data_IF_802946884462
#
_entry.id   IF_802946884462
#
_cell.length_a   1.000
_cell.length_b   1.000
_cell.length_c   1.000
_cell.angle_alpha   90.00
_cell.angle_beta   90.00
_cell.angle_gamma   90.00
#
_symmetry.space_group_name_H-M   'P 1'
#
loop_
_entity.id
_entity.type
_entity.pdbx_description
1 polymer ?
#
# COMPACT_ATOMS: atom_id res chain seq x y z
N UNK A 1 2.70 -14.93 -12.06
CA UNK A 1 4.38 -14.72 -13.09
C UNK A 1 5.23 -14.79 -11.96
N UNK A 2 6.30 -14.64 -12.40
CA UNK A 2 7.62 -14.84 -11.18
C UNK A 2 7.66 -13.36 -10.61
N UNK A 3 7.91 -13.27 -9.33
CA UNK A 3 8.10 -11.55 -8.77
C UNK A 3 8.99 -11.08 -8.64
N UNK A 4 9.03 -10.27 -9.63
CA UNK A 4 10.20 -9.26 -9.62
C UNK A 4 11.19 -8.39 -8.47
N UNK A 5 12.24 -8.91 -8.13
CA UNK A 5 12.95 -8.51 -7.04
C UNK A 5 14.06 -7.79 -7.72
N UNK A 6 13.73 -6.54 -6.91
CA UNK A 6 15.26 -5.37 -7.52
C UNK A 6 15.71 -5.19 -6.10
N UNK A 7 17.30 -5.61 -6.26
CA UNK A 7 18.20 -5.58 -5.40
C UNK A 7 19.06 -4.24 -5.35
N UNK A 8 19.89 -3.97 -4.51
CA UNK A 8 20.89 -2.90 -4.16
C UNK A 8 21.26 -2.93 -5.50
N UNK A 9 22.03 -4.08 -6.34
CA UNK A 9 22.73 -3.84 -7.59
C UNK A 9 21.89 -3.52 -8.72
N UNK A 10 20.32 -3.85 -8.53
CA UNK A 10 19.70 -3.36 -9.64
C UNK A 10 19.38 -1.73 -9.49
N UNK A 11 19.31 -1.22 -8.14
CA UNK A 11 18.98 0.16 -8.20
C UNK A 11 20.31 0.96 -8.55
N UNK A 12 21.46 0.64 -8.20
CA UNK A 12 22.44 1.41 -8.13
C UNK A 12 22.56 1.09 -9.59
N UNK A 13 22.14 0.74 -10.79
CA UNK A 13 22.23 0.47 -12.42
C UNK A 13 20.80 1.28 -12.91
N UNK A 14 20.04 1.67 -12.04
CA UNK A 14 19.15 2.93 -12.68
C UNK A 14 19.17 4.47 -12.41
N UNK A 15 19.12 4.88 -13.66
CA UNK A 15 19.30 6.15 -13.49
C UNK A 15 18.89 6.91 -12.33
N UNK A 16 19.68 7.80 -12.14
CA UNK A 16 18.79 9.21 -11.38
C UNK A 16 17.86 9.78 -11.36
N UNK A 17 17.05 9.89 -10.60
CA UNK A 17 15.90 10.38 -11.05
C UNK A 17 14.55 9.76 -11.39
N UNK A 18 15.24 8.54 -11.52
CA UNK A 18 13.98 7.10 -12.11
C UNK A 18 13.05 7.35 -10.62
N UNK A 19 12.04 6.39 -11.56
CA UNK A 19 10.82 6.08 -10.54
C UNK A 19 11.00 4.01 -10.25
N UNK A 20 11.23 3.88 -9.04
CA UNK A 20 10.93 2.44 -8.73
C UNK A 20 9.63 1.60 -8.49
N UNK A 21 8.89 0.47 -9.13
CA UNK A 21 7.08 0.59 -9.01
C UNK A 21 7.36 -0.28 -8.07
N UNK A 22 6.99 -0.98 -7.18
CA UNK A 22 6.75 -2.10 -6.04
C UNK A 22 5.43 -2.59 -6.31
N UNK A 23 5.11 -3.23 -5.88
CA UNK A 23 3.32 -4.11 -5.74
C UNK A 23 3.11 -5.35 -6.19
N UNK A 24 2.28 -5.56 -6.60
CA UNK A 24 1.63 -7.20 -6.51
C UNK A 24 3.13 -7.88 -7.86
N UNK A 25 3.51 -7.37 -8.50
CA UNK A 25 4.44 -7.99 -9.47
C UNK A 25 5.75 -7.90 -9.15
N UNK A 26 6.56 -6.56 -8.68
CA UNK A 26 7.24 -6.39 -8.29
C UNK A 26 7.76 -5.82 -6.61
N UNK A 27 8.60 -6.45 -5.95
CA UNK A 27 9.39 -6.19 -4.86
C UNK A 27 10.63 -5.59 -4.80
N UNK A 28 11.39 -5.11 -3.37
CA UNK A 28 12.76 -4.74 -3.60
C UNK A 28 13.10 -5.09 -2.26
N UNK A 29 14.53 -5.38 -2.14
CA UNK A 29 14.90 -5.90 -1.18
C UNK A 29 15.26 -4.39 -0.01
N UNK A 30 15.54 -5.06 0.69
CA UNK A 30 15.84 -3.70 2.32
C UNK A 30 17.06 -2.37 1.82
N UNK A 31 18.15 -3.39 1.56
CA UNK A 31 18.98 -2.53 0.52
C UNK A 31 18.77 -2.19 -1.01
N UNK A 32 17.89 -2.93 -1.77
CA UNK A 32 17.55 -2.11 -2.95
C UNK A 32 16.84 -0.73 -2.38
N UNK A 33 16.08 -0.86 -1.43
CA UNK A 33 14.88 0.45 -0.86
C UNK A 33 15.69 1.32 -0.39
N UNK A 34 17.20 1.55 -0.17
CA UNK A 34 17.71 2.15 0.84
C UNK A 34 18.80 2.67 -0.18
N UNK A 35 19.08 2.24 -1.47
CA UNK A 35 19.85 2.60 -2.05
C UNK A 35 19.14 3.66 -2.91
N UNK A 36 17.63 3.25 -3.06
CA UNK A 36 17.15 3.89 -4.11
C UNK A 36 16.76 5.30 -3.51
N UNK A 37 16.54 5.55 -2.59
CA UNK A 37 16.80 6.70 -1.48
C UNK A 37 17.92 7.80 -1.50
N UNK A 38 19.01 7.11 -1.31
CA UNK A 38 20.10 7.72 -1.20
C UNK A 38 20.51 8.41 -2.52
N UNK A 39 20.23 7.59 -3.76
CA UNK A 39 20.20 8.04 -4.86
C UNK A 39 19.12 9.17 -5.39
N UNK A 40 18.01 9.40 -5.07
CA UNK A 40 16.48 9.90 -5.22
C UNK A 40 16.09 9.63 -6.19
N UNK A 41 16.24 7.97 -6.51
CA UNK A 41 15.11 7.63 -7.14
C UNK A 41 13.86 7.57 -6.48
N UNK A 42 12.48 7.82 -6.91
CA UNK A 42 11.14 7.58 -6.48
C UNK A 42 10.48 6.56 -6.16
N UNK A 43 10.43 6.43 -5.08
CA UNK A 43 9.44 4.61 -4.77
C UNK A 43 8.03 4.64 -4.93
N UNK A 44 7.41 4.24 -5.92
CA UNK A 44 5.75 3.73 -6.18
C UNK A 44 5.51 2.41 -5.59
N UNK A 45 4.67 2.27 -4.63
CA UNK A 45 3.64 1.46 -4.39
C UNK A 45 2.79 1.16 -5.25
N UNK A 46 2.72 0.50 -5.79
CA UNK A 46 1.14 0.11 -7.34
C UNK A 46 1.02 -0.81 -6.42
N UNK A 47 -0.64 -0.67 -6.32
CA UNK A 47 -1.67 -1.70 -5.16
C UNK A 47 -2.06 -1.11 -3.58
N UNK A 48 -0.93 0.41 -3.35
CA UNK A 48 -1.50 0.94 -2.66
C UNK A 48 -2.27 2.02 -2.59
N UNK A 49 -2.81 2.24 -3.68
CA UNK A 49 -3.99 3.07 -4.23
C UNK A 49 -5.19 2.58 -4.69
N UNK A 50 -4.68 1.19 -4.82
CA UNK A 50 -6.34 0.19 -5.30
C UNK A 50 -7.24 -0.43 -3.87
N UNK A 51 -6.67 0.45 -3.25
CA UNK A 51 -7.77 -0.15 -1.63
C UNK A 51 -9.37 -0.48 -2.53
N UNK A 52 -9.63 -1.64 -2.66
CA UNK A 52 -11.35 -1.12 -2.81
C UNK A 52 -11.82 -0.57 -2.45
N UNK A 53 -12.87 0.37 -3.09
CA UNK A 53 -13.96 1.43 -2.23
C UNK A 53 -14.33 0.80 -1.47
N UNK A 54 -14.24 1.57 -0.27
CA UNK A 54 -14.31 1.61 0.77
C UNK A 54 -15.52 1.00 1.31
N UNK A 55 -16.39 -0.46 1.48
CA UNK A 55 -17.28 -1.23 1.78
C UNK A 55 -18.42 0.25 2.45
N UNK A 56 -17.93 1.17 3.58
CA UNK A 56 -18.38 1.82 4.05
C UNK A 56 -17.70 3.41 4.34
N UNK A 57 -18.49 4.17 4.80
CA UNK A 57 -17.48 5.64 4.85
C UNK A 57 -18.72 6.12 6.00
N UNK A 58 -18.05 7.20 7.07
CA UNK A 58 -18.86 7.74 8.00
C UNK A 58 -18.08 8.76 8.97
N UNK A 59 -18.68 9.10 10.24
CA UNK A 59 -17.86 9.28 11.42
C UNK A 59 -17.47 8.48 11.79
N UNK A 60 -16.62 9.07 12.83
CA UNK A 60 -15.90 7.74 14.35
C UNK A 60 -17.50 7.32 14.73
N UNK A 61 -18.60 8.22 15.21
CA UNK A 61 -19.60 8.04 15.66
C UNK A 61 -21.03 7.00 15.30
N UNK A 62 -20.34 6.90 13.69
CA UNK A 62 -21.47 5.66 12.97
C UNK A 62 -20.75 4.40 13.17
N UNK A 63 -19.35 4.29 13.66
CA UNK A 63 -18.27 3.56 13.52
C UNK A 63 -19.13 2.14 13.98
N UNK A 64 -20.17 1.74 15.15
CA UNK A 64 -20.76 0.66 15.85
C UNK A 64 -21.60 0.11 14.84
N UNK A 65 -22.23 0.94 13.78
CA UNK A 65 -23.48 0.98 12.43
C UNK A 65 -22.70 0.07 11.85
N UNK A 66 -21.19 1.14 11.18
CA UNK A 66 -20.87 0.31 10.51
C UNK A 66 -19.64 -0.88 10.25
N UNK A 67 -19.72 -0.75 11.55
CA UNK A 67 -19.11 -2.50 11.96
C UNK A 67 -20.33 -3.74 12.37
N UNK A 68 -21.73 -3.09 12.22
CA UNK A 68 -22.17 -4.08 12.17
C UNK A 68 -22.70 -5.29 11.66
N UNK A 69 -21.93 -6.30 11.59
CA UNK A 69 -22.36 -7.55 11.01
C UNK A 69 -20.70 -8.34 11.37
N UNK A 70 -20.51 -9.66 11.00
CA UNK A 70 -19.74 -10.49 10.98
C UNK A 70 -18.76 -10.32 10.12
N UNK A 71 -17.56 -10.56 10.25
CA UNK A 71 -15.97 -10.85 9.67
C UNK A 71 -15.05 -10.07 10.34
N UNK A 72 -13.76 -9.72 9.77
CA UNK A 72 -12.56 -8.60 9.64
C UNK A 72 -12.81 -7.73 9.13
N UNK A 73 -12.25 -6.83 9.63
CA UNK A 73 -12.52 -5.42 8.84
C UNK A 73 -11.13 -4.13 9.07
N UNK A 74 -11.24 -3.67 7.74
CA UNK A 74 -9.95 -2.97 8.25
C UNK A 74 -10.74 -1.40 8.10
N UNK A 75 -9.92 -0.36 8.68
CA UNK A 75 -10.68 0.78 9.18
C UNK A 75 -9.78 1.84 8.85
N UNK A 76 -9.60 2.70 8.39
CA UNK A 76 -8.82 4.02 8.17
C UNK A 76 -9.51 5.31 8.64
N UNK A 77 -9.07 5.87 9.87
CA UNK A 77 -9.37 6.89 10.65
C UNK A 77 -8.54 8.14 9.69
N UNK A 78 -8.96 9.21 9.45
CA UNK A 78 -8.11 10.23 9.14
C UNK A 78 -8.94 11.29 9.17
N UNK A 79 -8.59 12.52 9.98
CA UNK A 79 -9.00 13.45 10.03
C UNK A 79 -10.61 13.94 10.68
N UNK A 80 -11.25 12.90 11.25
CA UNK A 80 -12.31 12.41 11.94
C UNK A 80 -13.63 11.78 10.75
N UNK A 81 -12.70 11.33 9.79
CA UNK A 81 -13.25 10.48 8.56
C UNK A 81 -13.21 9.06 9.16
N UNK A 82 -14.41 8.25 8.83
CA UNK A 82 -14.12 6.58 8.74
C UNK A 82 -13.79 6.41 7.30
N UNK A 83 -13.13 5.24 7.20
CA UNK A 83 -13.34 4.16 5.85
C UNK A 83 -12.83 2.96 6.23
N UNK A 84 -14.07 2.47 6.05
CA UNK A 84 -13.89 0.72 6.26
C UNK A 84 -13.90 0.07 4.98
N UNK A 85 -13.37 -1.17 5.36
CA UNK A 85 -13.07 -2.21 4.02
C UNK A 85 -14.14 -3.69 4.99
N UNK A 86 -14.12 -4.32 3.96
CA UNK A 86 -14.41 -5.47 4.59
C UNK A 86 -13.28 -6.64 4.17
N UNK A 87 -12.16 -7.52 4.69
CA UNK A 87 -11.24 -7.94 4.73
C UNK A 87 -11.51 -9.56 4.61
N UNK A 88 -13.03 -9.71 4.80
CA UNK A 88 -13.37 -11.19 5.19
C UNK A 88 -14.43 -11.25 5.85
N UNK A 89 -14.97 -12.82 5.56
CA UNK A 89 -15.87 -13.28 6.09
C UNK A 89 -16.15 -14.64 5.95
N UNK A 90 -16.40 -15.35 7.41
CA UNK A 90 -16.44 -16.88 7.26
C UNK A 90 -17.30 -17.65 6.94
#
# INVERSE_FOLDING_TARGET
MPKRVYTEGDVARMPAGSELRLGADAIATPSGLDAARSRGIRIVYEGAGDDPPPTATGSLADLPRLLAGEGRFHVEVRGGRVRVWKTGGG
#
